data_IF_860991417586
#
_entry.id   IF_860991417586
#
_cell.length_a   1.000
_cell.length_b   1.000
_cell.length_c   1.000
_cell.angle_alpha   90.00
_cell.angle_beta   90.00
_cell.angle_gamma   90.00
#
_symmetry.space_group_name_H-M   'P 1'
#
loop_
_entity.id
_entity.type
_entity.pdbx_description
1 polymer ?
#
# COMPACT_ATOMS: atom_id res chain seq x y z
N UNK A 1 2.07 -17.79 -29.65
CA UNK A 1 2.57 -16.94 -29.35
C UNK A 1 0.66 -16.61 -28.98
N UNK A 2 0.43 -16.32 -28.10
CA UNK A 2 -0.77 -15.23 -27.50
C UNK A 2 -1.06 -14.20 -28.33
N UNK A 3 -2.23 -14.11 -28.86
CA UNK A 3 -2.46 -12.99 -29.48
C UNK A 3 -3.18 -12.15 -28.54
N UNK A 4 -2.45 -11.41 -27.83
CA UNK A 4 -3.00 -9.89 -27.29
C UNK A 4 -4.68 -9.43 -27.40
N UNK A 5 -5.30 -8.96 -26.77
CA UNK A 5 -6.24 -8.46 -27.26
C UNK A 5 -6.13 -6.88 -27.30
N UNK A 6 -7.37 -5.98 -27.79
CA UNK A 6 -7.15 -4.65 -27.48
C UNK A 6 -7.68 -3.96 -25.62
N UNK A 7 -6.65 -3.28 -25.39
CA UNK A 7 -6.69 -2.77 -23.93
C UNK A 7 -8.29 -2.39 -23.93
N UNK A 8 -9.24 -1.93 -24.58
CA UNK A 8 -10.82 -1.62 -23.99
C UNK A 8 -11.13 -3.42 -23.44
N UNK A 9 -10.85 -4.19 -24.48
CA UNK A 9 -11.50 -5.27 -24.69
C UNK A 9 -10.96 -6.07 -22.77
N UNK A 10 -9.64 -6.01 -22.30
CA UNK A 10 -8.90 -6.44 -21.61
C UNK A 10 -9.27 -5.55 -20.41
N UNK A 11 -9.57 -4.14 -20.49
CA UNK A 11 -10.25 -3.63 -19.22
C UNK A 11 -11.48 -3.99 -18.84
N UNK A 12 -12.41 -4.24 -20.11
CA UNK A 12 -13.74 -4.78 -19.21
C UNK A 12 -13.57 -6.39 -18.36
N UNK A 13 -12.98 -6.74 -18.64
CA UNK A 13 -12.48 -8.20 -18.20
C UNK A 13 -11.65 -8.15 -16.62
N UNK A 14 -10.85 -7.34 -16.96
CA UNK A 14 -10.28 -6.78 -15.47
C UNK A 14 -11.42 -6.47 -14.37
N UNK A 15 -12.21 -5.41 -14.86
CA UNK A 15 -13.64 -5.09 -14.02
C UNK A 15 -14.08 -5.77 -13.77
N UNK A 16 -14.47 -6.69 -14.83
CA UNK A 16 -15.34 -8.13 -14.25
C UNK A 16 -14.26 -9.24 -13.37
N UNK A 17 -13.48 -8.90 -13.04
CA UNK A 17 -12.41 -9.74 -12.44
C UNK A 17 -12.34 -10.72 -13.50
N UNK A 18 -11.92 -11.48 -14.42
CA UNK A 18 -12.25 -12.23 -15.09
C UNK A 18 -10.47 -13.04 -15.02
N UNK A 19 -9.87 -12.41 -14.35
CA UNK A 19 -8.69 -12.85 -14.40
C UNK A 19 -8.04 -13.87 -13.24
N UNK A 20 -7.42 -14.56 -13.04
CA UNK A 20 -7.05 -15.54 -12.18
C UNK A 20 -5.42 -15.35 -11.65
N UNK A 21 -4.77 -16.21 -10.27
CA UNK A 21 -3.77 -16.27 -9.91
C UNK A 21 -2.75 -17.00 -11.15
N UNK A 22 -1.84 -15.93 -11.17
CA UNK A 22 -0.63 -16.80 -12.33
C UNK A 22 -0.89 -16.04 -13.60
N UNK A 23 -2.08 -15.28 -13.72
CA UNK A 23 -2.11 -14.74 -15.17
C UNK A 23 -1.27 -13.53 -15.21
N UNK A 24 -0.14 -13.65 -16.31
CA UNK A 24 0.84 -13.15 -16.84
C UNK A 24 0.16 -11.36 -17.15
N UNK A 25 1.05 -10.45 -16.96
CA UNK A 25 0.51 -9.06 -17.56
C UNK A 25 0.20 -9.24 -19.22
N UNK A 26 1.32 -10.07 -20.00
CA UNK A 26 0.99 -10.51 -21.46
C UNK A 26 -0.87 -10.93 -21.79
N UNK A 27 -1.46 -11.07 -20.68
CA UNK A 27 -2.46 -11.78 -21.03
C UNK A 27 -3.88 -10.86 -20.31
N UNK A 28 -3.08 -10.12 -19.01
CA UNK A 28 -4.05 -9.30 -18.05
C UNK A 28 -4.41 -7.91 -18.85
N UNK A 29 -2.78 -7.15 -19.54
CA UNK A 29 -3.39 -5.76 -20.34
C UNK A 29 -3.58 -6.11 -21.86
N UNK A 30 -3.67 -4.68 -22.49
CA UNK A 30 -3.89 -5.19 -23.60
C UNK A 30 -2.71 -4.75 -24.58
N UNK A 31 -2.93 -5.11 -25.76
CA UNK A 31 -1.91 -5.05 -26.82
C UNK A 31 -1.00 -3.78 -26.90
N UNK A 32 -1.48 -2.90 -26.67
CA UNK A 32 -0.94 -1.23 -26.67
C UNK A 32 -0.09 -0.90 -25.63
N UNK A 33 -0.29 -1.91 -24.53
CA UNK A 33 0.71 -1.35 -23.60
C UNK A 33 1.60 -2.36 -23.55
N UNK A 34 2.97 -2.13 -22.93
CA UNK A 34 4.28 -2.90 -23.73
C UNK A 34 4.07 -3.73 -22.25
N UNK A 35 5.30 -4.64 -22.86
CA UNK A 35 4.84 -6.20 -21.31
C UNK A 35 6.56 -6.74 -21.75
N UNK A 36 7.14 -7.00 -20.39
CA UNK A 36 8.56 -8.26 -20.91
C UNK A 36 9.51 -6.93 -21.09
N UNK A 37 10.47 -7.62 -22.23
CA UNK A 37 11.25 -6.55 -22.73
C UNK A 37 10.76 -5.75 -23.73
N UNK A 38 9.94 -5.63 -23.61
CA UNK A 38 9.27 -4.54 -24.82
C UNK A 38 9.16 -3.00 -23.76
N UNK A 39 9.29 -2.93 -22.54
CA UNK A 39 9.33 -2.07 -21.26
C UNK A 39 10.56 -1.62 -21.53
N UNK A 40 10.63 0.14 -21.79
CA UNK A 40 11.53 0.72 -21.93
C UNK A 40 12.81 1.02 -20.57
N UNK A 41 12.86 0.19 -19.71
CA UNK A 41 13.22 0.78 -18.45
C UNK A 41 13.91 -0.68 -17.94
N UNK A 42 15.05 -0.26 -17.40
CA UNK A 42 16.24 -1.57 -17.32
C UNK A 42 16.35 -1.52 -15.66
N UNK A 43 15.96 -0.79 -15.24
CA UNK A 43 16.33 -0.95 -13.53
C UNK A 43 14.78 -0.09 -13.31
N UNK A 44 14.62 -0.97 -11.97
CA UNK A 44 13.53 -0.46 -11.10
C UNK A 44 14.52 -0.59 -9.76
N UNK A 45 13.52 0.91 -8.93
CA UNK A 45 13.94 1.23 -7.60
C UNK A 45 12.71 1.20 -6.83
N UNK A 46 12.65 0.11 -6.00
CA UNK A 46 11.43 0.15 -5.30
C UNK A 46 11.84 0.29 -3.89
N UNK A 47 11.29 1.59 -3.35
CA UNK A 47 11.48 2.44 -1.79
C UNK A 47 10.12 2.20 -1.17
N UNK A 48 10.30 1.34 -0.15
CA UNK A 48 9.06 0.90 0.97
C UNK A 48 9.31 1.61 2.03
N UNK A 49 8.80 2.73 2.19
CA UNK A 49 8.34 3.51 3.62
C UNK A 49 7.21 2.87 3.97
N UNK A 50 7.18 3.12 5.34
CA UNK A 50 5.95 2.49 6.43
C UNK A 50 5.64 3.70 7.62
N UNK A 51 4.37 2.96 7.55
CA UNK A 51 3.30 3.69 9.15
C UNK A 51 3.00 5.16 8.81
N UNK A 52 2.95 5.26 7.24
CA UNK A 52 1.94 6.63 6.64
C UNK A 52 0.80 6.35 5.90
N UNK A 53 -0.11 6.31 6.24
CA UNK A 53 -1.69 6.10 4.91
C UNK A 53 -1.40 7.09 3.89
N UNK A 54 -1.69 6.75 3.04
CA UNK A 54 -1.85 8.32 1.57
C UNK A 54 -2.59 9.42 2.31
N UNK A 55 -4.06 9.13 3.13
CA UNK A 55 -4.70 9.99 3.84
C UNK A 55 -4.19 10.93 4.96
N UNK A 56 -3.16 10.42 5.77
CA UNK A 56 -1.95 10.89 6.12
C UNK A 56 -0.59 12.07 5.16
N UNK A 57 -0.65 11.86 4.22
CA UNK A 57 -0.15 12.41 3.55
C UNK A 57 -0.35 13.38 2.34
N UNK A 58 -1.50 13.16 1.82
CA UNK A 58 -2.03 13.56 0.62
C UNK A 58 -3.42 13.94 0.04
N UNK A 59 -4.51 13.82 1.66
CA UNK A 59 -5.37 13.62 2.13
C UNK A 59 -6.27 15.05 1.60
N UNK A 60 -5.50 16.31 1.65
CA UNK A 60 -5.16 17.44 1.51
C UNK A 60 -4.76 18.10 -0.14
N UNK A 61 -4.17 16.79 -0.92
CA UNK A 61 -3.84 17.23 -2.04
C UNK A 61 -4.64 17.83 -2.94
N UNK A 62 -5.87 17.57 -3.06
CA UNK A 62 -6.59 18.98 -3.87
C UNK A 62 -6.79 20.28 -3.66
N UNK A 63 -6.44 20.92 -2.81
CA UNK A 63 -6.02 22.26 -2.33
C UNK A 63 -4.65 22.50 -2.41
N UNK A 64 -3.71 21.63 -3.23
CA UNK A 64 -2.57 21.56 -3.79
C UNK A 64 -2.83 20.98 -5.18
N UNK A 65 -3.33 21.23 -6.45
CA UNK A 65 -3.62 20.62 -7.32
C UNK A 65 -3.13 19.71 -8.10
N UNK A 66 -2.87 18.56 -6.52
CA UNK A 66 -3.33 17.17 -7.18
C UNK A 66 -4.62 16.79 -7.12
N UNK A 67 -4.83 15.79 -8.76
CA UNK A 67 -5.97 15.11 -8.23
C UNK A 67 -6.22 14.02 -7.46
N UNK A 68 -6.59 14.03 -6.34
CA UNK A 68 -6.96 12.51 -6.15
C UNK A 68 -8.29 12.58 -4.75
N UNK A 69 -8.08 11.21 -4.22
CA UNK A 69 -9.37 11.36 -3.91
C UNK A 69 -9.28 12.28 -2.38
N UNK A 70 -10.03 13.03 -1.93
CA UNK A 70 -10.11 14.16 -0.68
C UNK A 70 -10.86 13.98 0.64
N UNK A 71 -11.12 14.33 1.20
CA UNK A 71 -12.26 14.01 2.48
C UNK A 71 -13.49 14.13 1.89
N UNK A 72 -14.30 12.73 2.67
CA UNK A 72 -15.61 12.64 2.47
C UNK A 72 -15.96 14.11 3.60
N UNK A 73 -16.77 14.44 2.72
CA UNK A 73 -18.33 15.67 3.86
C UNK A 73 -18.61 14.74 5.11
N UNK A 74 -18.27 15.52 6.28
CA UNK A 74 -18.73 14.80 7.88
C UNK A 74 -17.93 13.77 7.92
N UNK A 75 -16.60 13.36 7.63
CA UNK A 75 -16.02 12.23 7.92
C UNK A 75 -15.50 12.84 8.95
N UNK A 76 -15.43 11.12 9.96
CA UNK A 76 -14.74 11.46 11.87
C UNK A 76 -15.18 10.18 11.90
N UNK A 77 -13.99 9.95 12.95
CA UNK A 77 -14.07 8.61 13.89
C UNK A 77 -14.69 9.43 15.42
N UNK A 78 -15.13 8.22 15.93
CA UNK A 78 -15.82 8.58 17.08
C UNK A 78 -14.91 8.11 18.03
N UNK A 79 -14.80 8.92 19.08
CA UNK A 79 -13.94 8.93 20.83
C UNK A 79 -14.00 8.09 21.55
N UNK A 80 -15.46 7.37 21.31
CA UNK A 80 -15.93 6.44 22.33
C UNK A 80 -17.02 7.15 23.67
N UNK A 81 -16.49 8.34 23.49
CA UNK A 81 -17.23 8.69 24.95
C UNK A 81 -18.34 9.97 24.40
N UNK A 82 -18.61 9.74 23.24
CA UNK A 82 -19.87 10.36 22.52
C UNK A 82 -19.52 11.63 21.43
N UNK A 83 -18.40 11.54 21.47
CA UNK A 83 -17.89 12.53 20.43
C UNK A 83 -17.53 12.52 19.25
N UNK A 84 -17.12 13.39 18.12
CA UNK A 84 -16.71 12.88 16.96
C UNK A 84 -15.16 13.74 16.51
N UNK A 85 -14.65 12.91 16.39
CA UNK A 85 -12.70 13.25 16.10
C UNK A 85 -12.80 13.90 14.49
N UNK A 86 -13.15 14.78 13.78
CA UNK A 86 -12.73 15.19 12.30
C UNK A 86 -11.23 15.01 12.20
N UNK A 87 -10.87 14.78 10.66
CA UNK A 87 -9.74 15.11 10.30
C UNK A 87 -9.05 16.52 10.49
N UNK A 88 -8.03 16.65 10.85
CA UNK A 88 -7.20 18.13 11.63
C UNK A 88 -5.59 18.25 10.64
N UNK A 89 -5.48 19.43 10.67
CA UNK A 89 -4.21 19.69 9.88
C UNK A 89 -3.14 19.37 11.17
N UNK A 90 -2.14 18.81 11.00
CA UNK A 90 -0.72 18.60 12.14
C UNK A 90 0.38 19.31 11.44
N UNK A 91 1.43 19.73 12.60
CA UNK A 91 2.95 20.08 12.27
C UNK A 91 3.44 19.20 12.45
N UNK A 92 2.98 18.06 13.56
CA UNK A 92 3.80 17.59 14.60
C UNK A 92 3.75 16.29 13.87
N UNK A 93 5.62 16.19 13.66
CA UNK A 93 6.41 15.21 12.72
C UNK A 93 6.56 14.06 13.53
N UNK A 94 6.71 14.40 15.22
CA UNK A 94 7.12 13.11 15.84
C UNK A 94 5.42 12.87 16.91
N UNK A 95 4.83 12.07 16.18
CA UNK A 95 3.76 11.10 16.89
C UNK A 95 4.11 9.74 17.85
N UNK A 96 3.29 9.23 18.64
CA UNK A 96 3.44 8.50 18.90
C UNK A 96 2.70 7.43 17.85
N UNK A 97 3.33 5.88 17.68
CA UNK A 97 2.85 5.14 16.71
C UNK A 97 1.12 4.93 16.89
N UNK A 98 0.53 4.55 15.73
CA UNK A 98 -1.06 4.02 15.38
C UNK A 98 -0.67 2.83 15.90
N UNK A 99 -1.78 1.94 16.54
CA UNK A 99 -1.86 0.40 16.21
C UNK A 99 -2.05 0.01 14.56
N UNK A 100 -1.40 -0.94 14.38
CA UNK A 100 -1.37 -1.37 13.12
C UNK A 100 -1.23 -2.93 13.03
N UNK A 101 -1.54 -3.30 14.79
CA UNK A 101 -1.78 -5.01 14.18
C UNK A 101 -2.99 -5.66 13.66
N UNK A 102 -3.07 -7.17 13.52
CA UNK A 102 -3.98 -7.71 12.27
C UNK A 102 -5.08 -7.37 13.29
N UNK A 103 -5.44 -7.27 14.54
CA UNK A 103 -6.39 -7.33 15.53
C UNK A 103 -7.26 -6.28 15.31
N UNK A 104 -6.03 -5.24 15.54
CA UNK A 104 -6.68 -3.81 15.25
C UNK A 104 -7.24 -2.65 14.41
N UNK A 105 -6.36 -3.40 13.24
CA UNK A 105 -7.24 -2.92 11.87
C UNK A 105 -7.65 -3.47 11.09
N UNK A 106 -8.91 -4.89 11.91
CA UNK A 106 -10.03 -5.54 12.06
C UNK A 106 -11.05 -4.41 12.63
N UNK A 107 -10.74 -4.16 13.60
CA UNK A 107 -11.54 -3.12 14.70
C UNK A 107 -11.51 -2.17 13.93
N UNK A 108 -10.22 -1.39 13.27
CA UNK A 108 -10.52 0.09 12.58
C UNK A 108 -11.42 0.07 11.57
N UNK A 109 -11.64 -0.94 10.66
CA UNK A 109 -12.29 -1.03 9.31
C UNK A 109 -14.08 -1.10 9.96
N UNK A 110 -14.16 -1.43 10.93
CA UNK A 110 -15.53 -1.55 11.87
C UNK A 110 -16.78 -1.87 10.78
N UNK A 111 -16.34 -3.32 10.19
CA UNK A 111 -17.30 -3.88 9.42
C UNK A 111 -18.05 -2.82 7.94
N UNK A 112 -16.44 -2.42 7.28
CA UNK A 112 -16.86 -1.48 6.21
C UNK A 112 -16.45 -0.07 6.75
N UNK A 113 -17.63 0.40 8.26
CA UNK A 113 -17.26 1.70 8.79
C UNK A 113 -16.24 2.51 8.19
N UNK A 114 -15.02 2.12 8.55
CA UNK A 114 -13.82 2.99 9.22
C UNK A 114 -13.95 3.74 10.02
N UNK A 115 -14.69 3.28 11.29
CA UNK A 115 -14.73 4.59 12.33
C UNK A 115 -14.16 4.37 13.90
N UNK A 116 -13.26 3.00 13.62
CA UNK A 116 -12.59 2.51 14.41
C UNK A 116 -10.78 3.22 15.01
N UNK A 117 -10.62 3.76 14.31
CA UNK A 117 -9.12 4.94 14.48
C UNK A 117 -9.17 5.26 15.51
N UNK A 118 -9.80 5.52 16.16
CA UNK A 118 -9.68 6.89 17.28
C UNK A 118 -9.74 5.93 18.28
N UNK A 119 -10.33 4.97 18.82
CA UNK A 119 -11.47 4.12 19.82
C UNK A 119 -10.03 3.21 20.03
N UNK A 120 -9.28 2.57 18.55
CA UNK A 120 -8.06 1.30 18.87
C UNK A 120 -6.68 1.96 19.38
N UNK A 121 -6.88 3.90 19.29
CA UNK A 121 -5.33 4.21 20.11
C UNK A 121 -5.30 5.08 20.99
N UNK A 122 -6.51 4.47 22.16
CA UNK A 122 -6.41 5.35 23.37
C UNK A 122 -5.13 5.12 24.29
N UNK A 123 -4.49 6.20 25.00
CA UNK A 123 -5.87 7.73 25.51
C UNK A 123 -5.32 8.45 24.38
N UNK A 124 -4.70 8.47 23.48
CA UNK A 124 -4.54 9.79 22.41
C UNK A 124 -4.98 9.33 21.09
N UNK A 125 -6.18 9.10 20.80
CA UNK A 125 -6.26 8.15 19.75
C UNK A 125 -6.93 9.57 18.47
N UNK A 126 -7.06 10.96 18.83
CA UNK A 126 -7.10 11.52 18.32
C UNK A 126 -5.93 11.75 17.21
N UNK A 127 -5.22 11.60 17.21
CA UNK A 127 -3.47 11.87 16.70
C UNK A 127 -3.64 11.14 15.42
N UNK A 128 -4.84 9.84 14.96
CA UNK A 128 -5.05 8.69 14.08
C UNK A 128 -5.65 10.04 12.86
N UNK A 129 -6.01 10.80 13.29
CA UNK A 129 -7.16 12.06 12.13
C UNK A 129 -6.39 12.88 11.88
N UNK A 130 -5.07 13.17 12.27
CA UNK A 130 -4.14 14.24 11.97
C UNK A 130 -3.64 13.81 10.29
N UNK A 131 -3.58 14.94 9.62
CA UNK A 131 -3.14 14.97 8.29
C UNK A 131 -1.86 15.97 8.09
N UNK A 132 -1.07 15.64 7.39
CA UNK A 132 0.04 16.76 6.84
C UNK A 132 -0.58 17.23 5.34
N UNK A 133 -0.14 18.63 4.93
CA UNK A 133 -0.29 19.12 3.66
C UNK A 133 0.55 19.27 2.86
N UNK A 134 0.26 20.36 1.43
CA UNK A 134 1.88 20.28 0.91
C UNK A 134 2.56 21.70 1.10
N UNK A 135 2.33 22.07 2.19
CA UNK A 135 3.41 23.17 3.04
C UNK A 135 4.36 22.21 3.76
N UNK A 136 3.81 21.21 4.57
CA UNK A 136 4.64 20.62 5.28
C UNK A 136 5.35 19.64 4.66
N UNK A 137 4.86 18.87 3.48
CA UNK A 137 5.16 18.10 2.85
C UNK A 137 5.71 17.94 1.39
N UNK A 138 6.88 19.28 0.99
CA UNK A 138 6.65 20.03 0.17
C UNK A 138 7.28 19.01 -1.43
N UNK A 139 8.10 18.58 -0.96
CA UNK A 139 9.28 16.91 -1.57
C UNK A 139 7.94 16.27 -1.87
N UNK A 140 7.32 15.45 -1.26
CA UNK A 140 6.07 14.56 -1.96
C UNK A 140 5.61 15.30 -2.87
N UNK A 141 4.88 16.53 -2.51
CA UNK A 141 4.07 16.67 -3.32
C UNK A 141 4.48 17.46 -4.55
N UNK A 142 5.74 17.51 -4.71
CA UNK A 142 6.34 17.70 -5.86
C UNK A 142 6.63 16.77 -6.76
N UNK A 143 6.61 16.06 -6.53
CA UNK A 143 7.12 14.28 -6.76
C UNK A 143 5.68 14.04 -7.63
N UNK A 144 4.83 13.91 -6.82
CA UNK A 144 3.50 13.52 -6.97
C UNK A 144 2.71 14.63 -7.93
N UNK A 145 3.40 15.83 -8.36
CA UNK A 145 2.74 16.87 -9.60
C UNK A 145 3.98 16.06 -10.52
N UNK A 146 4.79 15.90 -10.38
CA UNK A 146 5.93 15.66 -11.45
C UNK A 146 5.81 14.35 -12.52
N UNK A 147 5.47 12.94 -11.13
CA UNK A 147 5.58 11.69 -11.96
C UNK A 147 4.80 11.18 -12.07
N UNK A 148 3.72 11.40 -10.68
CA UNK A 148 2.86 10.51 -10.77
C UNK A 148 1.80 10.12 -9.19
N UNK A 149 0.95 9.51 -8.98
CA UNK A 149 0.45 9.44 -7.60
C UNK A 149 -0.48 8.46 -7.84
N UNK A 150 -0.53 7.46 -6.76
CA UNK A 150 -1.79 6.28 -6.99
C UNK A 150 -2.42 6.57 -5.74
N UNK A 151 -3.85 7.08 -5.96
CA UNK A 151 -5.14 7.48 -4.58
C UNK A 151 -5.76 6.23 -4.40
N UNK A 152 -5.31 5.15 -5.08
CA UNK A 152 -6.01 4.00 -4.88
C UNK A 152 -5.46 2.68 -4.54
N UNK A 153 -4.16 3.05 -4.22
CA UNK A 153 -3.34 1.83 -4.11
C UNK A 153 -3.48 1.35 -2.33
N UNK A 154 -4.39 0.13 -2.24
CA UNK A 154 -4.63 -0.41 -1.23
C UNK A 154 -3.50 -1.12 -0.74
N UNK A 155 -3.51 -1.51 0.62
CA UNK A 155 -2.20 -2.74 1.01
C UNK A 155 -3.13 -4.38 0.83
N UNK A 156 -2.00 -5.34 0.41
CA UNK A 156 -2.88 -6.66 0.29
C UNK A 156 -3.48 -7.37 1.18
N UNK A 157 -2.98 -6.82 2.49
CA UNK A 157 -3.79 -7.65 3.54
C UNK A 157 -4.32 -7.24 4.51
N UNK A 158 -5.32 -6.34 5.63
CA UNK A 158 -5.28 -5.95 6.64
C UNK A 158 -4.77 -6.43 7.95
N UNK A 159 -3.63 -6.01 7.83
CA UNK A 159 -2.62 -6.26 9.10
C UNK A 159 -1.40 -5.76 8.73
N UNK A 160 -0.12 -6.36 9.40
CA UNK A 160 1.18 -5.51 9.77
C UNK A 160 2.06 -5.11 9.14
N UNK A 161 3.17 -4.66 9.20
CA UNK A 161 4.45 -4.28 7.69
C UNK A 161 4.67 -6.11 7.51
N UNK A 162 5.03 -6.83 8.21
CA UNK A 162 5.86 -7.78 7.64
C UNK A 162 4.93 -8.85 6.67
N UNK A 163 3.55 -8.63 6.63
CA UNK A 163 2.36 -9.80 6.08
C UNK A 163 2.49 -9.11 4.84
N UNK A 164 2.13 -7.65 4.84
CA UNK A 164 2.40 -6.54 3.64
C UNK A 164 3.85 -7.06 2.44
N UNK A 165 4.88 -6.61 3.27
CA UNK A 165 6.39 -6.72 3.17
C UNK A 165 6.16 -8.38 2.17
N UNK A 166 5.07 -8.99 2.53
CA UNK A 166 5.29 -10.86 2.38
C UNK A 166 4.58 -10.62 1.12
N UNK A 167 3.47 -10.18 1.02
CA UNK A 167 2.58 -10.19 -0.56
C UNK A 167 3.43 -9.26 -1.21
N UNK A 168 4.67 -8.20 -0.98
CA UNK A 168 4.93 -7.71 -2.12
C UNK A 168 6.37 -8.50 -2.39
N UNK A 169 6.74 -9.26 -1.91
CA UNK A 169 8.16 -10.63 -2.07
C UNK A 169 7.29 -11.81 -2.62
N UNK A 170 6.00 -12.08 -2.03
CA UNK A 170 5.90 -13.44 -2.69
C UNK A 170 4.45 -13.86 -3.24
N UNK A 171 3.94 -12.52 -2.91
CA UNK A 171 1.97 -12.62 -4.03
C UNK A 171 1.04 -13.05 -2.26
N UNK A 172 1.85 -13.85 -1.26
CA UNK A 172 1.13 -14.46 0.14
C UNK A 172 1.43 -14.05 0.92
N UNK A 173 0.92 -13.76 2.21
CA UNK A 173 1.75 -13.92 3.26
C UNK A 173 1.66 -15.10 4.32
N UNK A 174 1.26 -16.35 3.27
CA UNK A 174 1.39 -17.79 3.40
C UNK A 174 0.39 -18.15 5.09
N UNK A 175 -0.55 -16.83 5.53
CA UNK A 175 -1.27 -17.45 6.38
C UNK A 175 -1.10 -16.73 7.78
N UNK A 176 0.32 -15.91 7.51
CA UNK A 176 0.32 -15.35 9.01
C UNK A 176 -0.49 -13.98 9.23
N UNK A 177 -0.32 -13.87 10.58
CA UNK A 177 -1.26 -12.48 10.68
C UNK A 177 -0.53 -11.87 11.74
N UNK A 178 0.82 -12.12 12.06
CA UNK A 178 1.68 -11.91 13.59
C UNK A 178 2.45 -11.23 12.55
N UNK A 179 3.04 -9.39 13.33
CA UNK A 179 3.90 -8.82 12.17
C UNK A 179 6.02 -8.80 12.73
N UNK A 180 6.07 -10.66 12.21
CA UNK A 180 7.42 -10.87 12.44
C UNK A 180 7.79 -11.83 11.27
N UNK A 181 9.43 -11.73 11.40
CA UNK A 181 9.55 -12.16 10.02
C UNK A 181 9.42 -13.93 9.85
N UNK A 182 9.11 -14.31 8.63
CA UNK A 182 8.27 -15.53 8.41
C UNK A 182 8.76 -16.70 9.04
N UNK A 183 8.97 -17.86 9.89
CA UNK A 183 10.03 -18.40 10.15
C UNK A 183 10.38 -19.62 8.98
N UNK A 184 11.82 -20.14 9.10
CA UNK A 184 12.56 -21.32 8.29
C UNK A 184 11.67 -21.88 7.90
N UNK A 185 10.94 -22.69 8.35
CA UNK A 185 10.78 -23.94 7.95
C UNK A 185 9.27 -23.24 7.09
N UNK A 186 8.44 -22.07 6.84
CA UNK A 186 7.69 -21.13 6.01
C UNK A 186 7.99 -21.26 5.19
N UNK A 187 9.32 -20.51 4.80
CA UNK A 187 9.81 -19.77 3.80
C UNK A 187 10.70 -21.20 3.11
N UNK A 188 11.25 -22.67 3.72
CA UNK A 188 11.70 -23.79 2.92
C UNK A 188 10.34 -24.56 2.04
N UNK A 189 9.31 -24.33 2.62
CA UNK A 189 8.34 -25.02 2.31
C UNK A 189 7.53 -24.10 0.98
N UNK A 190 8.19 -22.67 0.73
CA UNK A 190 7.72 -21.98 -0.23
C UNK A 190 8.85 -21.56 -1.32
N UNK A 191 9.71 -22.47 -0.84
CA UNK A 191 11.01 -22.58 -1.59
C UNK A 191 10.58 -22.03 -3.41
N UNK A 192 11.68 -21.24 -4.05
CA UNK A 192 10.85 -20.77 -5.13
C UNK A 192 10.15 -20.00 -5.19
N UNK A 193 8.88 -19.45 -4.57
CA UNK A 193 8.54 -18.62 -4.91
C UNK A 193 8.29 -17.04 -5.04
N UNK A 194 9.32 -16.95 -3.68
CA UNK A 194 9.64 -15.66 -3.92
C UNK A 194 10.02 -14.71 -5.06
N UNK A 195 9.86 -13.33 -5.29
CA UNK A 195 10.14 -12.86 -6.12
C UNK A 195 11.79 -12.83 -6.38
N UNK A 196 12.63 -12.78 -5.67
CA UNK A 196 13.99 -12.66 -5.67
C UNK A 196 14.52 -14.01 -6.53
N UNK A 197 14.15 -15.01 -5.81
CA UNK A 197 14.26 -16.54 -6.46
C UNK A 197 13.79 -16.75 -7.91
N UNK A 198 13.07 -15.88 -8.23
CA UNK A 198 12.57 -16.39 -9.49
C UNK A 198 13.45 -15.38 -10.15
N UNK A 199 14.06 -13.68 -9.61
CA UNK A 199 15.23 -13.09 -10.58
C UNK A 199 16.22 -13.50 -10.82
N UNK A 200 16.49 -14.52 -9.99
CA UNK A 200 18.06 -15.37 -9.58
C UNK A 200 18.12 -16.36 -10.94
N UNK A 201 17.21 -17.27 -10.98
CA UNK A 201 16.69 -17.91 -11.69
C UNK A 201 16.42 -17.81 -13.41
N UNK A 202 16.41 -16.80 -13.74
CA UNK A 202 16.44 -15.37 -15.15
C UNK A 202 17.16 -15.09 -14.94
N UNK A 203 19.02 -15.24 -14.63
CA UNK A 203 20.06 -14.50 -14.15
C UNK A 203 19.28 -12.83 -14.26
N UNK A 204 18.32 -12.02 -13.72
CA UNK A 204 18.27 -10.80 -13.45
C UNK A 204 18.71 -10.37 -11.89
N UNK A 205 19.79 -9.59 -12.09
CA UNK A 205 20.52 -9.20 -10.85
C UNK A 205 19.71 -8.21 -10.03
N UNK A 206 19.81 -8.29 -8.43
CA UNK A 206 18.77 -7.69 -7.57
C UNK A 206 19.75 -6.96 -6.54
N UNK A 207 19.49 -6.10 -5.69
CA UNK A 207 20.52 -5.76 -4.26
C UNK A 207 19.06 -5.28 -3.53
N UNK A 208 18.98 -5.40 -2.19
CA UNK A 208 18.51 -5.22 -0.86
C UNK A 208 19.46 -4.01 -0.35
N UNK A 209 18.97 -2.74 -0.51
CA UNK A 209 19.77 -1.56 0.40
C UNK A 209 18.75 -1.67 1.82
N UNK A 210 19.76 -1.42 2.93
CA UNK A 210 18.57 -1.11 3.93
C UNK A 210 19.61 -0.12 4.67
N UNK A 211 18.97 0.50 5.65
CA UNK A 211 19.81 1.73 6.68
C UNK A 211 20.34 0.45 7.43
N UNK A 212 20.61 1.40 9.03
CA UNK A 212 21.54 0.37 10.07
C UNK A 212 20.25 -0.91 10.73
N UNK A 213 20.97 -2.26 10.50
CA UNK A 213 20.07 -2.97 11.21
C UNK A 213 20.74 -3.08 12.82
N UNK A 214 20.20 -2.26 13.81
CA UNK A 214 20.71 -2.97 15.26
C UNK A 214 19.50 -3.84 15.16
N UNK A 215 19.48 -5.09 14.86
CA UNK A 215 18.85 -5.97 15.95
C UNK A 215 18.43 -7.37 14.56
#
# INVERSE_FOLDING_TARGET
CVTRKPEAEVAGQRTACAFGPGDLASKTLGKEVPTGKDIPINHFVLVMIENRSFNHYFVAGKDFFLDVDGFAPGQGNPDGKGNTVTPFHTTAACIEDVTHSWANVHLQLGDGKMDGFVTTNQPDGQRAMGYFDGTDLTFYYDVARTFGLSDRHFCSALGPTWINRMFFVAGTSFGLTKNQVPPPEVMDQHKGQLILQQLNAKGIDWRIYKTDITE
#
